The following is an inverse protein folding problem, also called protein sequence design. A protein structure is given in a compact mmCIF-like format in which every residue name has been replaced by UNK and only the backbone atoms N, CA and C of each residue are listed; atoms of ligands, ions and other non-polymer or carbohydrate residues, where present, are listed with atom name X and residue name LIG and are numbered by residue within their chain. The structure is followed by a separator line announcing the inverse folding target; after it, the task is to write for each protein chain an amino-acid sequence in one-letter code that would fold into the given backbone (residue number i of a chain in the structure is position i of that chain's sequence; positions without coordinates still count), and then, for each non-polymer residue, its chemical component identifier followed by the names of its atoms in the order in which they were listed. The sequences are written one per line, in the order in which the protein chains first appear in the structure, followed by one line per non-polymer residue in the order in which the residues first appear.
data_IF_361370785268
#
_entry.id   IF_361370785268
#
_cell.length_a   1.000
_cell.length_b   1.000
_cell.length_c   1.000
_cell.angle_alpha   90.00
_cell.angle_beta   90.00
_cell.angle_gamma   90.00
#
_symmetry.space_group_name_H-M   'P 1'
#
loop_
_entity.id
_entity.type
_entity.pdbx_description
1 polymer ?
#
# COMPACT_ATOMS: atom_id res chain seq x y z
N UNK A 1 0.63 -12.99 25.66
CA UNK A 1 -1.13 -11.85 26.32
C UNK A 1 -1.08 -11.65 24.42
N UNK A 2 -2.45 -11.75 24.16
CA UNK A 2 -2.83 -11.71 22.58
C UNK A 2 -2.84 -10.07 22.31
N UNK A 3 -2.61 -9.96 21.58
CA UNK A 3 -3.04 -9.46 20.45
C UNK A 3 -4.17 -9.02 19.60
N UNK A 4 -5.14 -8.22 19.13
CA UNK A 4 -6.60 -8.45 19.10
C UNK A 4 -6.25 -7.12 18.16
N UNK A 5 -6.52 -7.45 16.47
CA UNK A 5 -6.54 -6.30 15.81
C UNK A 5 -7.81 -5.71 15.17
N UNK A 6 -7.99 -5.18 14.57
CA UNK A 6 -9.00 -4.73 14.05
C UNK A 6 -8.48 -3.75 12.34
N UNK A 7 -8.20 -5.45 11.56
CA UNK A 7 -7.94 -4.90 10.07
C UNK A 7 -8.80 -4.90 9.20
N UNK A 8 -9.76 -4.26 8.97
CA UNK A 8 -10.97 -4.37 7.90
C UNK A 8 -10.07 -3.68 6.67
N UNK A 9 -9.31 -3.00 6.59
CA UNK A 9 -8.60 -2.90 5.22
C UNK A 9 -7.16 -3.04 4.95
N UNK A 10 -6.68 -2.99 3.59
CA UNK A 10 -5.50 -3.36 3.42
C UNK A 10 -4.00 -4.60 4.14
N UNK A 11 -5.46 -5.67 4.45
CA UNK A 11 -5.17 -7.10 5.37
C UNK A 11 -4.08 -7.52 4.53
N UNK A 12 -4.11 -7.64 3.12
CA UNK A 12 -3.51 -8.81 2.02
C UNK A 12 -1.99 -7.64 2.10
N UNK A 13 -1.80 -6.78 1.64
CA UNK A 13 -1.23 -5.64 1.47
C UNK A 13 0.01 -5.15 2.27
N UNK A 14 -0.82 -5.32 4.05
CA UNK A 14 -0.09 -5.01 4.85
C UNK A 14 1.28 -6.54 4.97
N UNK A 15 0.54 -8.01 4.97
CA UNK A 15 1.31 -8.74 5.19
C UNK A 15 1.91 -9.12 4.04
N UNK A 16 1.80 -8.70 2.89
CA UNK A 16 2.40 -8.80 1.69
C UNK A 16 4.16 -8.03 2.01
N UNK A 17 4.12 -7.01 2.47
CA UNK A 17 5.07 -5.70 2.57
C UNK A 17 5.93 -6.61 3.77
N UNK A 18 5.23 -6.68 5.01
CA UNK A 18 6.00 -7.67 5.88
C UNK A 18 6.94 -8.58 5.42
N UNK A 19 6.18 -9.96 4.73
CA UNK A 19 6.83 -10.79 4.15
C UNK A 19 7.67 -10.67 3.07
N UNK A 20 7.89 -9.18 2.30
CA UNK A 20 8.50 -8.99 0.77
C UNK A 20 9.60 -8.42 0.94
N UNK A 21 9.16 -7.29 2.07
CA UNK A 21 10.34 -5.90 1.57
C UNK A 21 10.87 -6.06 3.05
N UNK A 22 12.11 -5.05 2.63
CA UNK A 22 12.64 -5.06 4.12
C UNK A 22 12.86 -3.39 4.31
N UNK A 23 12.34 -3.38 5.21
CA UNK A 23 12.03 -1.30 5.65
C UNK A 23 11.91 -1.35 6.81
N UNK A 24 12.56 -0.19 7.92
CA UNK A 24 12.63 -0.07 8.99
C UNK A 24 12.14 1.50 9.50
N UNK A 25 11.80 2.47 8.69
CA UNK A 25 10.72 3.32 8.72
C UNK A 25 9.50 3.46 7.86
N UNK A 26 8.41 3.67 8.63
CA UNK A 26 6.83 3.84 7.84
C UNK A 26 6.58 4.45 7.92
N UNK A 27 5.71 5.87 7.21
CA UNK A 27 4.89 6.41 6.97
C UNK A 27 3.46 6.17 6.49
N UNK A 28 2.92 5.93 7.84
CA UNK A 28 1.44 5.69 7.47
C UNK A 28 0.24 6.73 7.38
N UNK A 29 -0.52 7.17 6.04
CA UNK A 29 -0.88 8.19 5.23
C UNK A 29 -2.14 7.85 5.41
N UNK A 30 -3.14 8.73 6.49
CA UNK A 30 -4.49 8.67 6.39
C UNK A 30 -4.46 7.34 7.23
N UNK A 31 -3.87 7.65 8.67
CA UNK A 31 -3.69 6.67 9.40
C UNK A 31 -4.82 6.56 10.53
N UNK A 32 -5.97 7.08 10.00
CA UNK A 32 -6.97 6.72 10.92
C UNK A 32 -6.88 6.71 12.51
N UNK A 33 -7.80 5.70 12.83
CA UNK A 33 -7.31 5.56 14.51
C UNK A 33 -5.90 4.77 14.71
N UNK A 34 -4.91 4.30 13.81
CA UNK A 34 -3.16 4.24 14.18
C UNK A 34 -3.62 2.52 14.36
N UNK A 35 -4.46 1.71 13.69
CA UNK A 35 -4.89 0.23 13.71
C UNK A 35 -3.49 -0.30 12.57
N UNK A 36 -3.23 -0.39 11.58
CA UNK A 36 -2.09 -0.38 10.64
C UNK A 36 -0.65 0.13 11.24
N UNK A 37 -0.30 1.49 11.63
CA UNK A 37 0.44 1.87 12.68
C UNK A 37 0.98 0.91 13.80
N UNK A 38 0.38 0.78 14.50
CA UNK A 38 0.02 -0.30 15.86
C UNK A 38 0.52 -1.98 15.56
N UNK A 39 -0.13 -2.32 14.06
CA UNK A 39 0.14 -3.57 13.45
C UNK A 39 1.68 -3.61 13.10
N UNK A 40 2.26 -2.75 12.41
CA UNK A 40 3.52 -2.48 12.11
C UNK A 40 4.59 -2.21 12.80
N UNK A 41 4.27 -1.54 14.16
CA UNK A 41 5.06 -1.44 15.49
C UNK A 41 5.22 -3.00 16.16
N UNK A 42 4.39 -3.85 16.28
CA UNK A 42 4.24 -5.28 16.42
C UNK A 42 5.91 -6.02 15.91
N UNK A 43 5.49 -5.44 14.35
CA UNK A 43 6.95 -6.04 13.97
C UNK A 43 8.03 -5.22 13.72
N UNK A 44 8.36 -4.33 15.08
CA UNK A 44 9.76 -3.58 15.59
C UNK A 44 9.70 -2.31 14.18
N UNK A 45 8.85 -1.78 13.44
CA UNK A 45 8.98 -0.88 12.73
C UNK A 45 9.00 0.57 13.31
N UNK A 46 9.68 1.42 13.06
CA UNK A 46 9.54 3.13 13.36
C UNK A 46 8.12 3.41 12.29
N UNK A 47 7.28 3.72 12.90
CA UNK A 47 6.08 4.44 12.10
C UNK A 47 5.76 5.76 12.66
N UNK A 48 5.81 6.77 11.68
CA UNK A 48 5.29 8.38 11.76
C UNK A 48 3.42 7.99 10.94
N UNK A 49 2.49 9.00 11.78
CA UNK A 49 1.33 8.92 11.45
C UNK A 49 1.33 10.24 10.65
N UNK A 50 0.55 10.19 9.78
CA UNK A 50 -0.07 11.96 9.20
C UNK A 50 -1.75 11.66 8.99
N UNK A 51 -3.12 12.50 9.60
CA UNK A 51 -3.94 12.05 9.18
C UNK A 51 -4.49 13.03 9.75
N UNK A 52 -6.18 13.38 9.45
CA UNK A 52 -6.50 14.78 9.11
C UNK A 52 -7.19 15.42 10.91
N UNK A 53 -6.95 14.48 11.67
CA UNK A 53 -7.29 13.92 13.00
C UNK A 53 -7.01 13.74 14.03
N UNK A 54 -6.47 13.74 15.10
CA UNK A 54 -5.56 12.75 15.91
C UNK A 54 -6.43 11.45 15.96
N UNK A 55 -5.70 10.22 16.81
CA UNK A 55 -4.31 10.56 16.97
C UNK A 55 -3.11 10.97 15.43
N UNK A 56 -2.24 11.51 15.21
CA UNK A 56 -1.28 11.44 14.34
C UNK A 56 0.20 11.97 14.84
N UNK A 57 1.21 11.90 14.34
CA UNK A 57 2.28 12.63 14.90
C UNK A 57 1.98 14.05 13.57
N UNK A 58 1.17 14.27 13.09
CA UNK A 58 0.96 15.26 12.05
C UNK A 58 0.08 14.94 11.75
N UNK A 59 -1.22 16.19 12.35
CA UNK A 59 -2.57 16.34 12.16
C UNK A 59 -2.96 17.82 11.57
N UNK A 60 -3.60 16.86 10.21
CA UNK A 60 -3.74 17.92 8.99
C UNK A 60 -4.13 17.24 7.99
N UNK A 61 -3.89 18.13 6.64
CA UNK A 61 -3.69 17.94 4.96
C UNK A 61 -2.44 16.76 4.93
N UNK A 62 -2.33 15.94 4.26
CA UNK A 62 -1.38 15.19 3.95
C UNK A 62 -0.17 16.09 2.96
N UNK A 63 -1.14 16.94 1.88
CA UNK A 63 -0.31 18.00 0.98
C UNK A 63 0.02 18.75 1.76
N UNK A 64 -0.32 19.33 2.71
CA UNK A 64 0.05 20.46 3.77
C UNK A 64 1.00 20.58 4.58
N UNK A 65 0.81 18.40 4.89
CA UNK A 65 1.79 18.90 6.33
C UNK A 65 3.72 19.05 5.99
N UNK A 66 4.39 19.36 7.16
CA UNK A 66 5.63 19.97 6.91
C UNK A 66 6.67 18.38 7.42
N UNK A 67 6.55 17.43 6.37
CA UNK A 67 7.20 16.35 6.57
C UNK A 67 7.81 16.51 5.76
N UNK A 68 9.56 16.37 5.78
CA UNK A 68 10.70 16.82 5.34
C UNK A 68 11.68 15.52 5.16
N UNK A 69 11.24 14.68 6.10
CA UNK A 69 12.16 12.93 6.36
C UNK A 69 12.05 12.40 5.34
N UNK A 70 12.79 10.85 4.98
CA UNK A 70 12.22 10.27 3.91
C UNK A 70 12.45 8.93 4.65
N UNK A 71 11.10 7.84 4.20
CA UNK A 71 10.53 6.52 4.64
C UNK A 71 11.29 5.27 4.14
N UNK A 72 11.18 4.42 4.41
CA UNK A 72 11.23 2.82 3.54
C UNK A 72 10.29 2.39 3.16
N UNK A 73 9.48 2.95 3.79
CA UNK A 73 7.70 2.18 3.56
C UNK A 73 6.81 3.39 3.75
N UNK A 74 5.71 3.82 2.78
CA UNK A 74 5.25 4.60 2.48
C UNK A 74 3.78 3.72 2.69
N UNK A 75 2.97 3.65 3.40
CA UNK A 75 1.67 3.04 3.57
C UNK A 75 0.24 3.98 3.57
N UNK A 76 -0.81 3.74 2.48
CA UNK A 76 -1.45 4.47 2.25
C UNK A 76 -2.84 3.16 2.44
N UNK A 77 -3.70 3.67 3.20
CA UNK A 77 -4.81 2.62 2.57
C UNK A 77 -6.39 3.39 3.15
N UNK A 78 -7.04 3.46 1.80
CA UNK A 78 -8.12 4.29 1.78
C UNK A 78 -8.00 5.62 2.02
N UNK A 79 -6.62 6.22 1.36
CA UNK A 79 -6.67 7.62 1.29
C UNK A 79 -6.90 8.77 0.62
N UNK A 80 -6.61 7.75 -0.65
CA UNK A 80 -6.36 8.54 -1.66
C UNK A 80 -7.13 8.57 -2.28
N UNK A 81 -8.20 8.04 -2.48
CA UNK A 81 -9.52 8.69 -3.15
C UNK A 81 -10.00 9.67 -2.69
N UNK A 82 -10.16 9.86 -1.39
CA UNK A 82 -10.33 11.28 -1.30
C UNK A 82 -9.62 12.78 -1.42
N UNK A 83 -8.52 12.32 -2.32
CA UNK A 83 -7.80 13.34 -2.52
C UNK A 83 -8.51 13.99 -3.91
N UNK A 84 -8.52 15.63 -3.94
CA UNK A 84 -8.76 16.35 -4.78
C UNK A 84 -7.77 16.55 -5.79
N UNK A 85 -6.24 16.41 -5.69
CA UNK A 85 -5.13 15.99 -6.35
C UNK A 85 -4.48 14.85 -6.27
N UNK A 86 -4.74 13.66 -7.06
CA UNK A 86 -4.29 13.01 -6.59
C UNK A 86 -2.84 13.06 -7.24
N UNK A 87 -2.53 13.67 -8.51
CA UNK A 87 -1.33 13.69 -8.96
C UNK A 87 -0.07 14.48 -7.61
N UNK A 88 -0.49 15.79 -7.28
CA UNK A 88 0.40 16.22 -6.30
C UNK A 88 0.72 15.39 -4.71
N UNK A 89 -0.50 14.77 -4.02
CA UNK A 89 -0.53 13.82 -3.31
C UNK A 89 0.90 12.58 -3.81
N UNK A 90 0.42 12.35 -5.11
CA UNK A 90 1.52 11.03 -5.51
C UNK A 90 3.06 10.91 -5.51
N UNK A 91 3.24 13.04 -6.22
CA UNK A 91 4.57 13.54 -6.15
C UNK A 91 5.04 13.95 -4.43
N UNK A 92 4.30 13.97 -3.65
CA UNK A 92 4.56 14.22 -2.25
C UNK A 92 4.76 13.06 -1.84
N UNK A 93 4.21 12.07 -1.96
CA UNK A 93 5.00 10.34 -1.87
C UNK A 93 6.01 9.66 -2.30
N UNK A 94 6.07 10.23 -3.70
CA UNK A 94 7.04 9.92 -4.53
C UNK A 94 8.32 10.42 -3.54
N UNK A 95 8.31 11.71 -3.39
CA UNK A 95 9.70 12.80 -3.06
C UNK A 95 10.02 12.36 -1.60
N UNK A 96 8.67 11.94 -0.58
CA UNK A 96 8.93 11.46 0.69
C UNK A 96 9.42 9.59 0.65
N UNK A 97 9.65 9.23 -0.19
CA UNK A 97 10.23 7.46 -0.40
C UNK A 97 11.75 7.72 -0.40
N UNK A 98 12.79 7.26 0.19
CA UNK A 98 13.69 6.82 0.19
C UNK A 98 13.62 6.49 -1.34
N UNK A 99 15.38 6.41 -2.25
CA UNK A 99 15.74 5.49 -3.23
C UNK A 99 15.45 3.59 -2.51
N UNK A 100 15.10 3.53 -3.56
CA UNK A 100 14.57 1.56 -3.09
C UNK A 100 13.39 1.41 -2.27
N UNK A 101 12.83 2.49 -1.57
CA UNK A 101 11.76 2.34 -1.07
C UNK A 101 10.49 2.02 -1.44
N UNK A 102 9.28 1.39 -0.42
CA UNK A 102 8.30 0.97 -1.18
C UNK A 102 7.06 1.70 -0.48
N UNK A 103 6.18 1.74 -1.87
CA UNK A 103 4.77 2.30 -1.61
C UNK A 103 3.83 0.97 -1.76
N UNK A 104 3.13 0.79 -0.40
CA UNK A 104 1.93 0.15 -0.49
C UNK A 104 0.63 0.98 -0.19
N UNK A 105 -0.21 0.77 -1.44
CA UNK A 105 -1.53 1.41 -1.74
C UNK A 105 -2.90 0.30 -1.56
N UNK A 106 -3.51 1.05 -0.94
CA UNK A 106 -4.97 0.13 -0.48
C UNK A 106 -6.03 1.17 -1.34
N UNK A 107 -6.96 0.77 -2.16
CA UNK A 107 -7.90 1.49 -3.06
C UNK A 107 -9.26 1.02 -2.91
N UNK A 108 -10.50 1.62 -2.66
CA UNK A 108 -11.94 0.76 -2.46
C UNK A 108 -11.87 0.24 -4.05
N UNK A 109 -12.32 -1.02 -4.15
CA UNK A 109 -13.19 -1.31 -5.08
C UNK A 109 -14.56 -0.71 -5.32
N UNK A 110 -15.17 -0.11 -6.14
CA UNK A 110 -16.19 0.52 -6.42
C UNK A 110 -16.63 0.50 -7.95
N UNK A 111 -18.06 0.15 -8.49
CA UNK A 111 -18.53 0.80 -9.50
C UNK A 111 -18.19 2.29 -9.98
N UNK A 112 -17.45 2.32 -11.24
CA UNK A 112 -17.11 4.02 -11.92
C UNK A 112 -18.55 5.13 -11.57
N UNK A 113 -19.99 4.63 -11.57
CA UNK A 113 -20.81 5.43 -11.73
C UNK A 113 -21.49 5.16 -10.05
N UNK A 114 -20.77 4.30 -9.09
CA UNK A 114 -21.60 4.23 -7.76
C UNK A 114 -20.59 5.98 -7.09
N UNK A 115 -22.06 6.56 -6.87
CA UNK A 115 -21.59 7.56 -5.83
C UNK A 115 -21.47 7.57 -4.22
N UNK A 116 -20.33 7.61 -4.03
CA UNK A 116 -20.02 7.47 -2.48
C UNK A 116 -19.34 9.03 -2.01
N UNK A 117 -20.17 9.22 -0.83
CA UNK A 117 -19.63 10.19 0.08
C UNK A 117 -17.86 10.68 0.46
N UNK A 118 -17.12 11.22 0.06
CA UNK A 118 -16.40 11.86 0.18
C UNK A 118 -14.98 10.94 -0.79
N UNK A 119 -15.63 10.17 -1.76
CA UNK A 119 -14.92 9.14 -2.50
C UNK A 119 -14.92 10.48 -3.93
N UNK A 120 -13.54 10.70 -4.04
CA UNK A 120 -13.80 11.70 -5.33
C UNK A 120 -13.27 11.45 -6.34
N UNK A 121 -12.52 10.00 -6.37
CA UNK A 121 -12.10 8.90 -7.54
C UNK A 121 -12.54 7.63 -7.28
N UNK A 122 -12.83 6.74 -8.86
CA UNK A 122 -12.86 5.36 -8.21
C UNK A 122 -11.55 4.69 -9.19
N UNK A 123 -10.93 4.00 -8.58
CA UNK A 123 -9.62 3.48 -8.62
C UNK A 123 -9.71 2.39 -9.53
N UNK A 124 -8.78 2.05 -10.88
CA UNK A 124 -8.92 0.56 -11.36
C UNK A 124 -7.00 0.50 -11.39
N UNK A 125 -6.75 -0.49 -11.34
CA UNK A 125 -5.55 -1.38 -11.24
C UNK A 125 -4.46 -0.40 -12.61
N UNK A 126 -5.55 -0.10 -14.00
CA UNK A 126 -5.19 0.95 -15.47
C UNK A 126 -4.74 2.29 -14.77
N UNK A 127 -5.53 2.81 -14.14
CA UNK A 127 -5.78 3.79 -13.37
C UNK A 127 -5.02 4.37 -12.90
N UNK A 128 -4.66 3.84 -12.04
CA UNK A 128 -3.39 4.13 -10.43
C UNK A 128 -2.05 3.84 -11.00
N UNK A 129 -1.85 2.59 -12.05
CA UNK A 129 -0.84 2.48 -12.93
C UNK A 129 0.13 3.57 -13.30
N UNK A 130 -1.31 4.09 -13.85
CA UNK A 130 -1.09 5.37 -15.12
C UNK A 130 -0.96 7.04 -13.95
N UNK A 131 -1.43 7.19 -13.32
CA UNK A 131 -1.29 7.62 -12.23
C UNK A 131 0.40 7.90 -11.55
N UNK A 132 0.72 6.48 -11.21
CA UNK A 132 2.21 6.29 -10.35
C UNK A 132 3.37 6.46 -11.17
N UNK A 133 3.13 6.48 -12.55
CA UNK A 133 3.99 6.60 -13.73
C UNK A 133 4.34 7.86 -14.00
N UNK A 134 3.28 8.88 -14.02
CA UNK A 134 3.52 10.30 -13.99
C UNK A 134 4.49 10.93 -12.86
N UNK A 135 3.77 10.08 -11.74
CA UNK A 135 4.65 10.58 -10.33
C UNK A 135 6.20 9.91 -10.33
N UNK A 136 6.75 9.58 -11.08
CA UNK A 136 7.86 8.98 -11.32
C UNK A 136 8.44 6.97 -10.93
N UNK A 137 6.98 6.69 -10.64
CA UNK A 137 7.54 5.37 -10.59
C UNK A 137 7.38 4.28 -11.53
N UNK A 138 8.18 3.42 -11.39
CA UNK A 138 8.43 2.22 -12.27
C UNK A 138 7.27 1.20 -11.75
N UNK A 139 6.09 1.34 -12.99
CA UNK A 139 4.79 0.28 -12.44
C UNK A 139 5.46 -0.76 -13.18
N UNK A 140 6.26 -1.61 -14.10
CA UNK A 140 6.44 -2.73 -15.03
C UNK A 140 6.61 -4.32 -13.82
N UNK A 141 6.83 -4.25 -12.64
CA UNK A 141 7.08 -4.96 -11.94
C UNK A 141 5.77 -4.96 -11.14
N UNK A 142 4.96 -4.15 -10.47
CA UNK A 142 3.98 -3.89 -9.86
C UNK A 142 3.37 -5.00 -9.13
N UNK A 143 3.52 -4.96 -8.04
CA UNK A 143 2.46 -6.03 -6.66
C UNK A 143 0.92 -5.57 -7.14
N UNK A 144 0.06 -6.51 -7.58
CA UNK A 144 -1.39 -6.00 -7.38
C UNK A 144 -2.12 -7.23 -7.19
N UNK A 145 -3.44 -7.21 -6.11
CA UNK A 145 -4.21 -7.95 -5.77
C UNK A 145 -5.81 -6.99 -5.84
N UNK A 146 -6.59 -7.49 -6.52
CA UNK A 146 -7.85 -7.38 -6.21
C UNK A 146 -8.82 -8.10 -5.76
N UNK A 147 -8.86 -8.03 -4.32
CA UNK A 147 -9.71 -8.79 -3.28
C UNK A 147 -10.90 -7.87 -2.73
N UNK A 148 -11.41 -8.26 -1.51
CA UNK A 148 -12.65 -7.15 -1.80
C UNK A 148 -12.14 -5.44 -2.03
N UNK A 149 -10.65 -5.37 -2.09
CA UNK A 149 -10.21 -3.73 -2.33
C UNK A 149 -8.87 -4.56 -3.68
N UNK A 150 -8.89 -3.13 -4.16
CA UNK A 150 -7.43 -3.09 -4.60
C UNK A 150 -6.00 -2.88 -3.81
N UNK A 151 -5.48 -3.56 -3.75
CA UNK A 151 -3.53 -3.31 -3.34
C UNK A 151 -3.11 -3.57 -4.41
N UNK A 152 -1.86 -2.62 -4.08
CA UNK A 152 -1.20 -2.37 -5.28
C UNK A 152 0.32 -1.76 -4.23
N UNK A 153 1.53 -2.61 -4.79
CA UNK A 153 2.90 -2.63 -4.24
C UNK A 153 3.59 -2.44 -5.06
N UNK A 154 4.36 -0.95 -5.18
CA UNK A 154 5.21 -0.71 -5.82
C UNK A 154 6.44 -0.23 -5.42
N UNK A 155 8.01 -0.64 -5.62
CA UNK A 155 8.88 -0.40 -5.09
C UNK A 155 9.77 0.88 -5.83
N UNK A 156 10.15 2.20 -5.46
CA UNK A 156 10.54 3.01 -6.21
C UNK A 156 11.73 2.45 -6.61
N UNK A 157 11.96 3.02 -7.82
CA UNK A 157 13.03 2.52 -8.59
C UNK A 157 14.44 3.55 -9.07
N UNK A 158 15.66 4.05 -9.34
CA UNK A 158 16.22 5.00 -9.49
C UNK A 158 16.13 4.99 -11.51
N UNK A 159 15.73 4.14 -12.25
CA UNK A 159 15.09 4.44 -13.47
C UNK A 159 13.95 4.37 -13.94
N UNK A 160 13.02 5.02 -13.05
CA UNK A 160 12.24 5.01 -12.88
C UNK A 160 11.88 6.59 -14.40
N UNK A 161 10.82 6.78 -14.54
CA UNK A 161 10.07 8.11 -15.78
C UNK A 161 10.44 9.53 -14.87
N UNK A 162 11.00 10.48 -15.56
CA UNK A 162 10.83 11.39 -14.80
C UNK A 162 9.48 11.70 -14.62
N UNK A 163 9.43 12.23 -13.32
CA UNK A 163 7.47 13.44 -12.69
C UNK A 163 7.18 14.21 -13.30
N UNK A 164 6.30 14.23 -13.97
CA UNK A 164 5.63 15.15 -15.21
C UNK A 164 4.17 15.91 -14.78
N UNK A 165 4.29 17.07 -14.88
CA UNK A 165 2.76 17.61 -14.83
C UNK A 165 2.55 17.59 -16.45
N UNK A 166 3.11 17.51 -17.51
CA UNK A 166 2.50 17.75 -18.59
C UNK A 166 2.48 16.44 -19.43
N UNK A 167 1.41 16.27 -20.70
CA UNK A 167 1.05 14.40 -20.81
C UNK A 167 2.40 14.12 -21.81
N UNK A 168 3.10 13.36 -21.06
CA UNK A 168 4.05 12.84 -22.30
C UNK A 168 3.82 12.07 -23.47
N UNK A 169 4.36 11.61 -23.67
CA UNK A 169 3.96 10.41 -25.39
C UNK A 169 3.72 9.36 -24.36
N UNK A 170 2.91 8.59 -24.98
CA UNK A 170 2.10 7.28 -24.59
C UNK A 170 3.09 5.91 -24.87
N UNK A 171 4.61 6.30 -25.74
CA UNK A 171 5.52 5.31 -25.39
C UNK A 171 6.59 5.38 -24.29
N UNK A 172 6.49 6.69 -23.50
CA UNK A 172 7.32 6.67 -22.74
C UNK A 172 6.17 6.74 -21.48
N UNK A 173 5.24 6.63 -21.51
CA UNK A 173 3.98 6.02 -20.12
C UNK A 173 4.48 4.22 -20.57
N UNK A 174 3.86 3.81 -21.35
CA UNK A 174 3.85 2.36 -22.32
C UNK A 174 5.14 1.79 -21.10
N UNK A 175 6.57 2.15 -21.39
CA UNK A 175 7.59 1.79 -20.97
C UNK A 175 7.53 1.29 -19.44
N UNK A 176 7.01 2.24 -18.83
CA UNK A 176 6.59 1.72 -17.41
C UNK A 176 5.63 1.10 -16.72
N UNK A 177 4.26 0.36 -17.75
CA UNK A 177 3.01 -0.39 -17.33
C UNK A 177 3.55 -2.03 -17.31
N UNK A 178 2.75 -2.59 -16.40
CA UNK A 178 2.75 -3.75 -16.59
C UNK A 178 2.61 -4.17 -18.00
N UNK A 179 3.04 -5.06 -18.46
CA UNK A 179 2.96 -5.60 -19.92
C UNK A 179 0.97 -6.16 -20.12
N UNK A 180 0.35 -6.34 -19.29
CA UNK A 180 -0.61 -7.02 -19.30
C UNK A 180 -1.60 -6.00 -19.42
N UNK A 181 -0.93 -4.58 -19.24
CA UNK A 181 -2.39 -3.71 -19.11
C UNK A 181 -2.03 -3.05 -21.13
N UNK A 182 -3.22 -3.02 -21.68
CA UNK A 182 -3.40 -2.77 -22.95
C UNK A 182 -4.28 -1.47 -23.67
N UNK A 183 -3.70 -0.87 -23.95
CA UNK A 183 -4.42 0.28 -24.35
C UNK A 183 -5.78 0.42 -24.58
N UNK A 184 -7.14 0.67 -24.10
CA UNK A 184 -8.63 0.43 -24.72
C UNK A 184 -9.18 -0.60 -24.23
N UNK A 185 -8.29 -1.46 -23.04
CA UNK A 185 -8.51 -2.60 -22.77
C UNK A 185 -9.37 -2.49 -21.27
N UNK A 186 -10.19 -2.91 -20.88
CA UNK A 186 -10.77 -3.35 -19.44
C UNK A 186 -10.87 -4.36 -19.18
N UNK A 187 -9.81 -5.46 -19.71
CA UNK A 187 -9.41 -6.72 -18.44
C UNK A 187 -8.11 -5.88 -17.97
N UNK A 188 -8.74 -6.16 -16.97
CA UNK A 188 -7.50 -6.25 -15.81
C UNK A 188 -7.38 -7.46 -14.69
N UNK A 189 -5.92 -7.93 -14.35
CA UNK A 189 -5.70 -8.94 -13.68
C UNK A 189 -5.81 -9.29 -11.88
N UNK A 190 -6.84 -10.12 -11.79
CA UNK A 190 -7.09 -9.87 -10.18
C UNK A 190 -5.52 -10.03 -9.86
N UNK A 191 -4.80 -10.74 -10.13
CA UNK A 191 -3.71 -11.07 -9.44
C UNK A 191 -2.34 -10.68 -10.32
N UNK A 192 -1.42 -9.88 -9.84
CA UNK A 192 -0.38 -9.33 -10.62
C UNK A 192 0.74 -9.55 -9.49
N UNK A 193 2.08 -10.09 -9.91
CA UNK A 193 3.12 -10.45 -9.59
C UNK A 193 2.63 -10.51 -7.85
N UNK A 194 1.69 -11.31 -7.50
CA UNK A 194 1.52 -11.49 -5.71
C UNK A 194 1.94 -12.95 -5.31
N UNK A 195 1.36 -13.66 -5.79
CA UNK A 195 2.10 -15.05 -5.96
C UNK A 195 0.92 -16.57 -5.13
N UNK A 196 1.08 -15.81 -3.95
CA UNK A 196 0.62 -16.58 -2.78
C UNK A 196 -0.37 -15.73 -1.74
N UNK A 197 -1.91 -15.35 -2.05
CA UNK A 197 -3.00 -14.73 -1.18
C UNK A 197 -2.71 -15.12 0.28
N UNK A 198 -2.95 -16.93 0.68
CA UNK A 198 -3.12 -17.36 1.76
C UNK A 198 -2.15 -17.70 2.74
N UNK A 199 -1.16 -17.58 2.17
CA UNK A 199 -0.07 -18.17 3.14
C UNK A 199 1.37 -16.80 3.24
N UNK A 200 1.47 -16.36 4.76
CA UNK A 200 2.07 -15.12 4.91
C UNK A 200 3.23 -15.65 6.13
N UNK A 201 4.25 -15.70 5.64
CA UNK A 201 5.19 -16.73 6.81
C UNK A 201 5.77 -14.67 7.10
N UNK A 202 5.89 -14.68 8.22
CA UNK A 202 6.32 -13.40 9.00
C UNK A 202 7.41 -13.87 10.01
N UNK A 203 8.16 -12.67 9.96
CA UNK A 203 9.60 -12.98 10.76
C UNK A 203 9.15 -12.23 12.26
N UNK A 204 9.57 -13.01 13.64
CA UNK A 204 8.73 -13.27 14.69
C UNK A 204 8.25 -11.68 15.45
N UNK A 205 7.51 -11.65 16.01
CA UNK A 205 7.16 -11.34 16.94
C UNK A 205 7.80 -12.05 18.44
N UNK A 206 8.13 -11.40 19.55
CA UNK A 206 8.67 -12.49 20.69
C UNK A 206 7.15 -13.78 20.81
N UNK A 207 8.25 -14.72 21.03
CA UNK A 207 7.22 -16.12 21.63
C UNK A 207 6.16 -15.76 22.40
N UNK A 208 4.98 -16.73 22.13
CA UNK A 208 4.30 -17.01 22.69
C UNK A 208 3.20 -16.00 22.43
N UNK A 209 3.18 -14.83 21.65
CA UNK A 209 2.28 -13.49 21.37
C UNK A 209 1.49 -14.47 20.38
N UNK A 210 0.17 -14.37 20.26
CA UNK A 210 -0.63 -14.79 19.35
C UNK A 210 -1.30 -13.50 18.82
N UNK A 211 -1.39 -13.45 17.59
CA UNK A 211 -1.73 -12.43 16.98
C UNK A 211 -3.46 -12.66 16.12
N UNK A 212 -4.55 -12.17 17.07
CA UNK A 212 -5.79 -12.14 16.69
C UNK A 212 -6.40 -11.01 15.58
N UNK A 213 -6.53 -11.13 14.28
CA UNK A 213 -6.88 -10.42 13.22
C UNK A 213 -8.60 -9.99 13.11
N UNK A 214 -9.19 -9.59 13.74
CA UNK A 214 -10.86 -9.14 13.57
C UNK A 214 -10.98 -8.43 12.50
N UNK A 215 -11.66 -8.62 11.47
CA UNK A 215 -12.53 -8.00 10.12
C UNK A 215 -13.46 -8.56 9.29
N UNK A 216 -14.23 -6.97 9.30
CA UNK A 216 -15.44 -6.92 8.82
C UNK A 216 -15.71 -7.66 6.70
N UNK A 217 -14.55 -8.08 6.15
CA UNK A 217 -14.12 -7.98 5.04
C UNK A 217 -13.55 -9.49 4.87
N UNK A 218 -13.28 -10.11 6.18
CA UNK A 218 -12.65 -11.54 6.07
C UNK A 218 -14.14 -11.89 6.52
N UNK A 219 -14.69 -11.55 6.88
CA UNK A 219 -16.63 -12.43 7.42
C UNK A 219 -17.29 -12.33 6.28
N UNK A 220 -17.28 -11.64 5.71
CA UNK A 220 -17.94 -11.18 4.23
C UNK A 220 -17.24 -12.43 3.04
N UNK A 221 -16.00 -12.04 2.85
CA UNK A 221 -14.85 -13.15 2.48
C UNK A 221 -14.44 -13.70 2.88
N UNK A 222 -14.50 -14.96 3.42
CA UNK A 222 -13.90 -15.82 4.16
C UNK A 222 -13.06 -16.64 3.54
N UNK A 223 -13.53 -17.12 2.25
CA UNK A 223 -12.06 -17.24 0.74
C UNK A 223 -10.93 -16.85 1.05
N UNK A 224 -11.22 -15.38 1.09
CA UNK A 224 -10.11 -14.61 1.57
C UNK A 224 -9.15 -14.37 2.90
N UNK A 225 -9.49 -15.20 3.24
CA UNK A 225 -9.13 -15.36 4.59
C UNK A 225 -7.43 -15.94 4.80
N UNK A 226 -6.82 -15.07 4.99
CA UNK A 226 -4.83 -15.54 5.30
C UNK A 226 -4.75 -16.27 6.25
N UNK A 227 -4.03 -17.53 6.32
CA UNK A 227 -3.41 -17.99 6.79
C UNK A 227 -1.68 -16.81 7.34
N UNK A 228 -1.84 -16.36 8.88
CA UNK A 228 -0.60 -15.75 9.33
C UNK A 228 0.17 -16.84 10.15
N UNK A 229 1.33 -17.19 9.41
CA UNK A 229 2.40 -18.09 9.71
C UNK A 229 3.26 -17.08 10.62
N UNK A 230 3.79 -17.37 12.27
CA UNK A 230 4.54 -16.93 12.43
C UNK A 230 5.67 -17.69 12.87
N UNK A 231 7.37 -17.42 12.64
CA UNK A 231 8.21 -18.51 13.49
C UNK A 231 8.93 -17.66 14.28
N UNK A 232 9.55 -18.55 15.38
CA UNK A 232 10.20 -17.67 16.53
C UNK A 232 11.96 -16.78 15.76
N UNK A 233 12.22 -15.18 16.38
CA UNK A 233 13.39 -15.53 15.99
C UNK A 233 14.26 -16.41 16.51
N UNK A 234 14.57 -17.18 15.60
CA UNK A 234 15.42 -18.11 15.54
C UNK A 234 17.39 -17.44 15.93
N UNK A 235 17.69 -18.37 16.04
CA UNK A 235 19.48 -17.43 16.24
C UNK A 235 19.57 -18.39 15.19
N UNK A 236 20.30 -17.91 13.73
CA UNK A 236 20.70 -17.77 12.51
C UNK A 236 20.06 -19.31 12.29
N UNK A 237 19.34 -19.62 11.25
CA UNK A 237 18.96 -20.10 10.14
C UNK A 237 20.38 -19.93 9.16
N UNK A 238 21.31 -20.67 9.05
CA UNK A 238 21.87 -21.11 8.10
C UNK A 238 21.14 -21.46 6.84
N UNK A 239 21.45 -20.77 5.68
CA UNK A 239 20.93 -21.33 4.39
C UNK A 239 21.52 -20.43 3.78
#
# INVERSE_FOLDING_TARGET
MEHVFHLHWGLHALLKVLRDYSFETVLDVGSGTGEHARFFQLFGKKVSTCNLFPPADWVGDFLTAPIEEQFDLIWCSHALEHQRNPGLFLDKIHRLLRPDGVLALCLPHHPKARLVPGHLSAWSLSLACQHLVYAGFDCRNISSFSSYELSLIVQKSKGGPEATQTEPSWEKVKAYLPSCLEVGSENEPSLLNWNDVFHYPLKCIEEGREIKIESKNLDLYPLLRPAVLTQPLGKGLDI
#
